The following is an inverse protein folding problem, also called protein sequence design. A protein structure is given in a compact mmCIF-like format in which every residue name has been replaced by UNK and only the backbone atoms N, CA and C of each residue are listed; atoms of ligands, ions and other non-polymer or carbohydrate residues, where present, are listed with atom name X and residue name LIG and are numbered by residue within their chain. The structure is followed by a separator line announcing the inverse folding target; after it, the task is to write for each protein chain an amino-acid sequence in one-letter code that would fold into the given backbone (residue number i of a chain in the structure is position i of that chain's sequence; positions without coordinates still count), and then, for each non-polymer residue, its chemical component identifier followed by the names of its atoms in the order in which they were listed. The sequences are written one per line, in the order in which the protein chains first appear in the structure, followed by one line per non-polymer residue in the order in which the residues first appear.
data_IF_360788372724
#
_entry.id   IF_360788372724
#
_cell.length_a   1.000
_cell.length_b   1.000
_cell.length_c   1.000
_cell.angle_alpha   90.00
_cell.angle_beta   90.00
_cell.angle_gamma   90.00
#
_symmetry.space_group_name_H-M   'P 1'
#
loop_
_entity.id
_entity.type
_entity.pdbx_description
1 polymer ?
2 non-polymer ?
3 water ?
#
# COMPACT_ATOMS: atom_id res chain seq x y z
N UNK A 2 18.93 12.70 -18.92
CA UNK A 2 18.99 11.23 -18.68
C UNK A 2 20.38 10.78 -18.22
N UNK A 3 20.79 11.21 -17.04
CA UNK A 3 22.07 10.74 -16.53
C UNK A 3 21.58 9.38 -16.02
N UNK A 4 22.40 8.32 -16.12
CA UNK A 4 21.85 7.06 -15.61
C UNK A 4 21.30 7.28 -14.19
N UNK A 5 21.85 8.27 -13.49
CA UNK A 5 21.44 8.56 -12.12
C UNK A 5 20.02 9.06 -12.03
N UNK A 6 19.68 10.02 -12.89
CA UNK A 6 18.33 10.56 -12.88
C UNK A 6 17.34 9.47 -13.27
N UNK A 7 17.66 8.73 -14.32
CA UNK A 7 16.80 7.65 -14.78
C UNK A 7 16.57 6.69 -13.62
N UNK A 8 17.65 6.39 -12.90
CA UNK A 8 17.60 5.48 -11.76
C UNK A 8 16.70 6.03 -10.65
N UNK A 9 16.82 7.32 -10.37
CA UNK A 9 16.01 7.94 -9.34
C UNK A 9 14.53 7.89 -9.70
N UNK A 10 14.20 8.17 -10.96
CA UNK A 10 12.80 8.12 -11.37
C UNK A 10 12.23 6.72 -11.21
N UNK A 11 12.99 5.72 -11.65
CA UNK A 11 12.56 4.34 -11.55
C UNK A 11 12.25 3.93 -10.12
N UNK A 12 13.20 4.14 -9.22
CA UNK A 12 13.01 3.77 -7.82
C UNK A 12 11.91 4.59 -7.14
N UNK A 13 11.88 5.89 -7.39
CA UNK A 13 10.86 6.74 -6.78
C UNK A 13 9.47 6.38 -7.29
N UNK A 14 9.37 6.05 -8.57
CA UNK A 14 8.09 5.67 -9.15
C UNK A 14 7.64 4.37 -8.48
N UNK A 15 8.56 3.42 -8.34
CA UNK A 15 8.25 2.15 -7.71
C UNK A 15 7.77 2.34 -6.29
N UNK A 16 8.43 3.23 -5.55
CA UNK A 16 8.04 3.51 -4.18
C UNK A 16 6.61 4.02 -4.15
N UNK A 17 6.34 5.03 -4.96
CA UNK A 17 5.01 5.61 -5.02
C UNK A 17 3.94 4.58 -5.38
N UNK A 18 4.28 3.64 -6.26
CA UNK A 18 3.31 2.62 -6.65
C UNK A 18 3.04 1.65 -5.50
N UNK A 19 4.06 1.36 -4.71
CA UNK A 19 3.88 0.46 -3.58
C UNK A 19 2.98 1.10 -2.54
N UNK A 20 3.15 2.40 -2.34
CA UNK A 20 2.34 3.14 -1.38
C UNK A 20 0.88 3.14 -1.81
N UNK A 21 0.64 3.50 -3.06
CA UNK A 21 -0.72 3.53 -3.58
C UNK A 21 -1.32 2.14 -3.41
N UNK A 22 -0.46 1.13 -3.49
CA UNK A 22 -0.91 -0.25 -3.34
C UNK A 22 -1.34 -0.47 -1.88
N UNK A 23 -0.47 -0.12 -0.94
CA UNK A 23 -0.80 -0.29 0.47
C UNK A 23 -2.10 0.45 0.82
N UNK A 24 -2.22 1.69 0.36
CA UNK A 24 -3.42 2.48 0.63
C UNK A 24 -4.66 1.83 0.01
N UNK A 25 -4.46 1.13 -1.09
CA UNK A 25 -5.54 0.47 -1.79
C UNK A 25 -6.04 -0.78 -1.06
N UNK A 26 -5.14 -1.48 -0.37
CA UNK A 26 -5.48 -2.71 0.34
C UNK A 26 -5.91 -2.50 1.80
N UNK A 27 -5.74 -1.27 2.26
CA UNK A 27 -6.09 -0.84 3.62
C UNK A 27 -7.56 -1.12 3.93
N UNK A 28 -7.86 -1.55 5.15
CA UNK A 28 -9.26 -1.78 5.52
C UNK A 28 -9.86 -0.41 5.75
N UNK A 29 -11.00 -0.15 5.13
CA UNK A 29 -11.65 1.14 5.29
C UNK A 29 -13.15 0.94 5.54
N UNK A 30 -13.92 2.02 5.59
CA UNK A 30 -15.34 1.89 5.83
C UNK A 30 -16.15 1.04 4.85
N UNK A 31 -15.82 1.10 3.56
CA UNK A 31 -16.58 0.34 2.57
C UNK A 31 -15.93 -0.99 2.20
N UNK A 32 -16.75 -2.00 1.89
CA UNK A 32 -16.24 -3.33 1.52
C UNK A 32 -15.39 -3.29 0.26
N UNK A 33 -14.22 -3.92 0.33
CA UNK A 33 -13.32 -3.97 -0.81
C UNK A 33 -12.53 -5.29 -0.80
N UNK A 34 -12.70 -6.11 -1.84
CA UNK A 34 -11.99 -7.39 -1.93
C UNK A 34 -10.49 -7.24 -1.76
N UNK A 35 -10.00 -6.04 -2.01
CA UNK A 35 -8.59 -5.74 -1.92
C UNK A 35 -7.99 -5.96 -0.54
N UNK A 36 -8.80 -5.86 0.51
CA UNK A 36 -8.28 -6.05 1.87
C UNK A 36 -7.97 -7.50 2.20
N UNK A 37 -8.41 -8.42 1.34
CA UNK A 37 -8.17 -9.84 1.57
C UNK A 37 -6.94 -10.34 0.83
N UNK A 38 -6.32 -9.46 0.06
CA UNK A 38 -5.14 -9.83 -0.70
C UNK A 38 -3.96 -10.13 0.19
N UNK A 39 -4.03 -9.68 1.44
CA UNK A 39 -2.94 -9.92 2.38
C UNK A 39 -3.32 -10.92 3.46
N UNK A 40 -4.51 -11.49 3.36
CA UNK A 40 -4.94 -12.49 4.34
C UNK A 40 -4.58 -13.86 3.76
N UNK A 41 -3.56 -14.48 4.33
CA UNK A 41 -3.10 -15.78 3.88
C UNK A 41 -3.61 -16.92 4.76
N UNK A 42 -3.84 -18.06 4.12
CA UNK A 42 -4.33 -19.25 4.78
C UNK A 42 -3.40 -20.39 4.38
N UNK A 43 -3.02 -21.24 5.33
CA UNK A 43 -2.13 -22.35 5.02
C UNK A 43 -2.93 -23.45 4.31
N UNK A 44 -2.90 -23.42 2.99
CA UNK A 44 -3.63 -24.38 2.16
C UNK A 44 -2.67 -25.39 1.55
N UNK A 45 -2.85 -26.66 1.93
CA UNK A 45 -2.01 -27.75 1.46
C UNK A 45 -0.53 -27.43 1.46
N UNK A 46 -0.02 -26.97 2.60
CA UNK A 46 1.40 -26.67 2.70
C UNK A 46 1.88 -25.32 2.19
N UNK A 47 0.99 -24.54 1.60
CA UNK A 47 1.40 -23.24 1.07
C UNK A 47 0.62 -22.02 1.57
N UNK A 48 1.31 -21.04 2.18
CA UNK A 48 0.60 -19.84 2.66
C UNK A 48 -0.12 -19.28 1.45
N UNK A 49 -1.45 -19.25 1.48
CA UNK A 49 -2.17 -18.79 0.31
C UNK A 49 -3.11 -17.61 0.51
N UNK A 50 -2.94 -16.53 -0.29
CA UNK A 50 -3.85 -15.39 -0.11
C UNK A 50 -5.27 -15.87 -0.36
N UNK A 51 -6.21 -15.39 0.44
CA UNK A 51 -7.58 -15.84 0.30
C UNK A 51 -8.23 -15.73 -1.08
N UNK A 52 -8.10 -14.58 -1.74
CA UNK A 52 -8.71 -14.38 -3.05
C UNK A 52 -8.26 -15.40 -4.11
N UNK A 53 -7.25 -16.21 -3.80
CA UNK A 53 -6.77 -17.23 -4.75
C UNK A 53 -7.53 -18.53 -4.58
N UNK A 54 -8.27 -18.63 -3.48
CA UNK A 54 -9.04 -19.82 -3.19
C UNK A 54 -10.54 -19.55 -3.23
N UNK A 55 -10.93 -18.35 -3.66
CA UNK A 55 -12.35 -18.03 -3.68
C UNK A 55 -12.71 -16.86 -4.56
N UNK A 56 -13.98 -16.81 -4.94
CA UNK A 56 -14.46 -15.69 -5.73
C UNK A 56 -14.92 -14.69 -4.68
N UNK A 57 -14.61 -13.42 -4.88
CA UNK A 57 -15.01 -12.40 -3.92
C UNK A 57 -15.86 -11.35 -4.60
N UNK A 58 -17.01 -11.06 -4.01
CA UNK A 58 -17.91 -10.08 -4.59
C UNK A 58 -18.61 -9.25 -3.53
N UNK A 59 -19.24 -8.16 -3.97
CA UNK A 59 -19.96 -7.28 -3.07
C UNK A 59 -21.46 -7.40 -3.31
N UNK A 60 -22.19 -7.84 -2.29
CA UNK A 60 -23.64 -7.98 -2.39
C UNK A 60 -24.29 -6.79 -1.71
N UNK A 61 -24.77 -7.00 -0.49
CA UNK A 61 -25.35 -5.92 0.29
C UNK A 61 -24.28 -4.83 0.22
N UNK A 62 -24.64 -3.68 -0.32
CA UNK A 62 -23.74 -2.54 -0.47
C UNK A 62 -22.67 -2.44 0.62
N UNK A 63 -22.91 -3.11 1.74
CA UNK A 63 -21.98 -3.09 2.86
C UNK A 63 -21.44 -4.48 3.23
N UNK A 64 -21.47 -5.41 2.28
CA UNK A 64 -21.02 -6.78 2.53
C UNK A 64 -20.06 -7.38 1.49
N UNK A 65 -19.10 -8.15 1.99
CA UNK A 65 -18.14 -8.86 1.15
C UNK A 65 -18.46 -10.33 1.28
N UNK A 66 -18.76 -10.98 0.16
CA UNK A 66 -19.05 -12.40 0.18
C UNK A 66 -17.82 -13.13 -0.37
N UNK A 67 -17.29 -14.04 0.43
CA UNK A 67 -16.10 -14.82 0.07
C UNK A 67 -16.52 -16.27 -0.14
N UNK A 68 -16.63 -16.68 -1.40
CA UNK A 68 -17.04 -18.05 -1.71
C UNK A 68 -15.88 -18.94 -2.18
N UNK A 69 -15.46 -19.89 -1.34
CA UNK A 69 -14.36 -20.80 -1.69
C UNK A 69 -14.91 -22.06 -2.35
N UNK A 70 -14.20 -22.58 -3.34
CA UNK A 70 -14.65 -23.79 -4.00
C UNK A 70 -14.38 -25.01 -3.13
N UNK A 71 -13.35 -24.92 -2.29
CA UNK A 71 -13.02 -26.02 -1.38
C UNK A 71 -13.62 -25.66 -0.02
N UNK A 72 -14.86 -26.07 0.21
CA UNK A 72 -15.54 -25.73 1.45
C UNK A 72 -14.79 -25.91 2.76
N UNK A 73 -13.68 -26.64 2.76
CA UNK A 73 -12.93 -26.82 4.00
C UNK A 73 -12.09 -25.58 4.28
N UNK A 74 -12.03 -24.69 3.30
CA UNK A 74 -11.27 -23.46 3.40
C UNK A 74 -11.97 -22.41 4.25
N UNK A 75 -13.29 -22.53 4.37
CA UNK A 75 -14.10 -21.60 5.15
C UNK A 75 -13.54 -21.45 6.57
N UNK A 76 -13.33 -22.58 7.23
CA UNK A 76 -12.81 -22.56 8.59
C UNK A 76 -11.48 -21.80 8.66
N UNK A 77 -10.62 -22.04 7.67
CA UNK A 77 -9.31 -21.40 7.61
C UNK A 77 -9.40 -19.89 7.37
N UNK A 78 -10.32 -19.48 6.51
CA UNK A 78 -10.48 -18.06 6.22
C UNK A 78 -10.94 -17.33 7.48
N UNK A 79 -11.86 -17.96 8.20
CA UNK A 79 -12.40 -17.40 9.43
C UNK A 79 -11.30 -17.25 10.48
N UNK A 80 -10.52 -18.31 10.65
CA UNK A 80 -9.42 -18.32 11.61
C UNK A 80 -8.45 -17.18 11.27
N UNK A 81 -8.05 -17.12 10.00
CA UNK A 81 -7.11 -16.12 9.51
C UNK A 81 -7.61 -14.70 9.68
N UNK A 82 -8.90 -14.48 9.46
CA UNK A 82 -9.44 -13.14 9.60
C UNK A 82 -9.46 -12.73 11.07
N UNK A 83 -9.93 -13.62 11.94
CA UNK A 83 -9.97 -13.30 13.37
C UNK A 83 -8.57 -12.98 13.90
N UNK A 84 -7.55 -13.59 13.31
CA UNK A 84 -6.17 -13.37 13.73
C UNK A 84 -5.59 -12.07 13.19
N UNK A 85 -6.17 -11.55 12.12
CA UNK A 85 -5.69 -10.30 11.52
C UNK A 85 -6.20 -9.11 12.32
N UNK A 86 -5.84 -7.91 11.90
CA UNK A 86 -6.28 -6.71 12.60
C UNK A 86 -7.33 -5.94 11.81
N UNK A 87 -7.98 -6.62 10.87
CA UNK A 87 -8.99 -6.00 10.03
C UNK A 87 -10.16 -5.38 10.78
N UNK A 88 -10.49 -5.95 11.94
CA UNK A 88 -11.60 -5.42 12.70
C UNK A 88 -12.89 -5.87 12.03
N UNK A 89 -12.85 -7.07 11.46
CA UNK A 89 -14.00 -7.64 10.79
C UNK A 89 -14.37 -8.97 11.44
N UNK A 90 -15.64 -9.33 11.38
CA UNK A 90 -16.10 -10.57 11.97
C UNK A 90 -16.68 -11.50 10.92
N UNK A 91 -16.02 -12.64 10.66
CA UNK A 91 -16.52 -13.57 9.65
C UNK A 91 -17.88 -14.17 9.99
N UNK A 92 -18.73 -14.30 8.98
CA UNK A 92 -20.03 -14.90 9.19
C UNK A 92 -20.04 -16.16 8.32
N UNK A 93 -19.74 -17.30 8.93
CA UNK A 93 -19.66 -18.57 8.21
C UNK A 93 -20.96 -19.36 8.14
N UNK A 94 -21.58 -19.45 6.96
CA UNK A 94 -22.82 -20.21 6.82
C UNK A 94 -22.56 -21.59 6.22
N UNK A 95 -21.31 -22.04 6.28
CA UNK A 95 -20.97 -23.35 5.77
C UNK A 95 -20.83 -23.44 4.26
N UNK A 96 -21.13 -22.34 3.58
CA UNK A 96 -21.03 -22.29 2.12
C UNK A 96 -20.12 -21.13 1.75
N UNK A 97 -20.45 -19.96 2.27
CA UNK A 97 -19.69 -18.75 2.00
C UNK A 97 -19.35 -18.02 3.30
N UNK A 98 -18.41 -17.08 3.23
CA UNK A 98 -18.02 -16.29 4.40
C UNK A 98 -18.34 -14.83 4.17
N UNK A 99 -19.28 -14.29 4.94
CA UNK A 99 -19.67 -12.89 4.81
C UNK A 99 -18.89 -11.99 5.74
N UNK A 100 -18.56 -10.81 5.24
CA UNK A 100 -17.84 -9.82 6.03
C UNK A 100 -18.66 -8.55 5.87
N UNK A 101 -19.35 -8.13 6.92
CA UNK A 101 -20.15 -6.93 6.82
C UNK A 101 -19.34 -5.74 7.30
N UNK A 102 -19.59 -4.58 6.70
CA UNK A 102 -18.89 -3.35 7.04
C UNK A 102 -19.84 -2.30 7.60
N UNK A 103 -20.15 -2.38 8.90
CA UNK A 103 -21.07 -1.40 9.51
C UNK A 103 -20.60 0.04 9.32
N UNK A 104 -21.53 1.00 9.40
CA UNK A 104 -21.19 2.42 9.27
C UNK A 104 -20.04 2.67 10.22
N UNK A 105 -18.94 3.22 9.70
CA UNK A 105 -17.81 3.46 10.59
C UNK A 105 -18.03 4.52 11.68
N UNK A 106 -17.38 4.30 12.82
CA UNK A 106 -17.47 5.20 13.97
C UNK A 106 -16.42 6.26 13.71
N UNK A 107 -16.64 7.46 14.23
CA UNK A 107 -15.68 8.53 14.01
C UNK A 107 -14.30 8.14 14.54
N UNK A 108 -14.27 7.22 15.50
CA UNK A 108 -12.99 6.80 16.05
C UNK A 108 -12.26 5.90 15.05
N UNK A 109 -13.03 5.18 14.23
CA UNK A 109 -12.45 4.32 13.22
C UNK A 109 -11.86 5.17 12.10
N UNK A 110 -12.62 6.14 11.62
CA UNK A 110 -12.14 7.01 10.55
C UNK A 110 -10.82 7.63 10.98
N UNK A 111 -10.79 8.18 12.19
CA UNK A 111 -9.58 8.79 12.72
C UNK A 111 -8.46 7.78 12.75
N UNK A 112 -8.78 6.54 13.09
CA UNK A 112 -7.77 5.50 13.15
C UNK A 112 -7.21 5.20 11.77
N UNK A 113 -8.11 5.03 10.79
CA UNK A 113 -7.71 4.74 9.42
C UNK A 113 -6.91 5.88 8.78
N UNK A 114 -7.30 7.12 9.04
CA UNK A 114 -6.58 8.27 8.46
C UNK A 114 -5.17 8.30 9.02
N UNK A 115 -5.04 7.96 10.29
CA UNK A 115 -3.75 7.94 10.95
C UNK A 115 -2.91 6.82 10.34
N UNK A 116 -3.57 5.72 9.97
CA UNK A 116 -2.89 4.58 9.37
C UNK A 116 -2.44 4.90 7.94
N UNK A 117 -3.23 5.68 7.22
CA UNK A 117 -2.88 6.06 5.86
C UNK A 117 -1.67 6.99 5.91
N UNK A 118 -1.69 7.92 6.87
CA UNK A 118 -0.61 8.87 7.01
C UNK A 118 0.71 8.19 7.30
N UNK A 119 0.69 7.17 8.14
CA UNK A 119 1.94 6.50 8.48
C UNK A 119 2.46 5.68 7.30
N UNK A 120 1.53 5.15 6.51
CA UNK A 120 1.91 4.38 5.34
C UNK A 120 2.62 5.33 4.38
N UNK A 121 2.10 6.54 4.26
CA UNK A 121 2.67 7.54 3.37
C UNK A 121 3.98 8.13 3.91
N UNK A 122 4.07 8.29 5.23
CA UNK A 122 5.29 8.82 5.81
C UNK A 122 6.41 7.84 5.47
N UNK A 123 6.16 6.55 5.64
CA UNK A 123 7.17 5.56 5.33
C UNK A 123 7.60 5.70 3.87
N UNK A 124 6.64 5.95 2.98
CA UNK A 124 6.97 6.12 1.58
C UNK A 124 7.92 7.30 1.41
N UNK A 125 7.60 8.41 2.07
CA UNK A 125 8.42 9.61 2.01
C UNK A 125 9.85 9.29 2.42
N UNK A 126 9.97 8.58 3.53
CA UNK A 126 11.28 8.21 4.04
C UNK A 126 12.03 7.42 2.98
N UNK A 127 11.34 6.53 2.29
CA UNK A 127 11.97 5.74 1.24
C UNK A 127 12.44 6.66 0.12
N UNK A 128 11.62 7.66 -0.20
CA UNK A 128 11.97 8.62 -1.25
C UNK A 128 13.28 9.33 -0.89
N UNK A 129 13.33 9.91 0.30
CA UNK A 129 14.52 10.60 0.71
C UNK A 129 15.74 9.69 0.78
N UNK A 130 15.53 8.39 1.01
CA UNK A 130 16.66 7.48 1.06
C UNK A 130 17.25 7.34 -0.33
N UNK A 131 16.36 7.18 -1.31
CA UNK A 131 16.78 7.07 -2.70
C UNK A 131 17.60 8.30 -3.09
N UNK A 132 17.16 9.47 -2.65
CA UNK A 132 17.85 10.72 -2.93
C UNK A 132 19.26 10.70 -2.37
N UNK A 133 19.39 10.29 -1.12
CA UNK A 133 20.69 10.23 -0.45
C UNK A 133 21.66 9.27 -1.13
N UNK A 134 21.19 8.06 -1.42
CA UNK A 134 22.03 7.05 -2.04
C UNK A 134 22.58 7.53 -3.38
N UNK A 135 21.71 8.10 -4.21
CA UNK A 135 22.12 8.57 -5.53
C UNK A 135 23.06 9.77 -5.41
N UNK A 136 22.69 10.71 -4.55
CA UNK A 136 23.50 11.89 -4.35
C UNK A 136 24.94 11.51 -4.04
N UNK A 137 25.15 10.52 -3.18
CA UNK A 137 26.52 10.13 -2.85
C UNK A 137 27.19 9.48 -4.04
N UNK A 138 26.43 8.74 -4.85
CA UNK A 138 27.03 8.12 -6.02
C UNK A 138 27.51 9.22 -6.97
N UNK A 139 26.75 10.31 -7.05
CA UNK A 139 27.12 11.44 -7.91
C UNK A 139 28.36 12.12 -7.32
N UNK A 140 28.38 12.28 -6.00
CA UNK A 140 29.50 12.90 -5.31
C UNK A 140 30.77 12.11 -5.58
N UNK A 141 30.65 10.78 -5.56
CA UNK A 141 31.78 9.91 -5.82
C UNK A 141 32.34 10.23 -7.19
N UNK A 142 31.47 10.17 -8.19
CA UNK A 142 31.87 10.46 -9.56
C UNK A 142 32.47 11.86 -9.65
N UNK A 143 31.95 12.79 -8.86
CA UNK A 143 32.49 14.15 -8.88
C UNK A 143 33.89 14.15 -8.28
N UNK A 144 34.11 13.29 -7.30
CA UNK A 144 35.41 13.23 -6.65
C UNK A 144 36.48 12.62 -7.56
N UNK A 145 36.13 11.60 -8.33
CA UNK A 145 37.12 10.99 -9.23
C UNK A 145 37.42 11.91 -10.40
N UNK A 146 36.61 12.95 -10.57
CA UNK A 146 36.82 13.88 -11.66
C UNK A 146 36.02 13.57 -12.91
N UNK A 147 35.16 12.55 -12.84
CA UNK A 147 34.34 12.19 -13.99
C UNK A 147 33.30 13.28 -14.24
N UNK A 148 32.71 13.77 -13.16
CA UNK A 148 31.69 14.81 -13.24
C UNK A 148 32.24 16.11 -12.69
N UNK A 149 32.50 17.10 -13.57
CA UNK A 149 33.02 18.38 -13.09
C UNK A 149 32.01 19.05 -12.17
N UNK A 150 32.51 19.82 -11.21
CA UNK A 150 31.66 20.50 -10.23
C UNK A 150 30.33 21.04 -10.75
N UNK A 151 30.37 21.86 -11.79
CA UNK A 151 29.16 22.43 -12.35
C UNK A 151 28.12 21.40 -12.78
N UNK A 152 28.57 20.34 -13.46
CA UNK A 152 27.66 19.30 -13.92
C UNK A 152 27.11 18.52 -12.73
N UNK A 153 27.85 18.51 -11.64
CA UNK A 153 27.44 17.80 -10.44
C UNK A 153 26.32 18.55 -9.75
N UNK A 154 26.44 19.87 -9.69
CA UNK A 154 25.42 20.68 -9.04
C UNK A 154 24.07 20.60 -9.73
N UNK A 155 24.05 20.71 -11.06
CA UNK A 155 22.77 20.65 -11.75
C UNK A 155 22.15 19.26 -11.63
N UNK A 156 23.00 18.24 -11.54
CA UNK A 156 22.54 16.87 -11.40
C UNK A 156 21.84 16.74 -10.05
N UNK A 157 22.46 17.32 -9.02
CA UNK A 157 21.90 17.28 -7.68
C UNK A 157 20.57 18.02 -7.65
N UNK A 158 20.51 19.14 -8.36
CA UNK A 158 19.29 19.93 -8.42
C UNK A 158 18.16 19.14 -9.06
N UNK A 159 18.50 18.37 -10.10
CA UNK A 159 17.50 17.56 -10.78
C UNK A 159 16.97 16.53 -9.79
N UNK A 160 17.88 15.88 -9.07
CA UNK A 160 17.50 14.88 -8.10
C UNK A 160 16.64 15.54 -7.03
N UNK A 161 17.02 16.74 -6.62
CA UNK A 161 16.28 17.46 -5.60
C UNK A 161 14.88 17.80 -6.10
N UNK A 162 14.78 18.11 -7.39
CA UNK A 162 13.49 18.44 -7.97
C UNK A 162 12.61 17.19 -8.02
N UNK A 163 13.21 16.05 -8.36
CA UNK A 163 12.49 14.78 -8.42
C UNK A 163 11.98 14.39 -7.04
N UNK A 164 12.85 14.56 -6.05
CA UNK A 164 12.49 14.26 -4.67
C UNK A 164 11.29 15.09 -4.26
N UNK A 165 11.32 16.39 -4.54
CA UNK A 165 10.21 17.25 -4.17
C UNK A 165 8.94 16.92 -4.93
N UNK A 166 9.06 16.54 -6.20
CA UNK A 166 7.85 16.24 -6.94
C UNK A 166 7.24 14.94 -6.42
N UNK A 167 8.07 14.03 -5.91
CA UNK A 167 7.53 12.78 -5.39
C UNK A 167 7.02 12.90 -3.98
N UNK A 168 7.64 13.76 -3.18
CA UNK A 168 7.16 13.99 -1.83
C UNK A 168 5.78 14.61 -2.01
N UNK A 169 5.64 15.52 -2.98
CA UNK A 169 4.35 16.15 -3.24
C UNK A 169 3.31 15.11 -3.62
N UNK A 170 3.68 14.21 -4.53
CA UNK A 170 2.76 13.17 -4.98
C UNK A 170 2.32 12.33 -3.79
N UNK A 171 3.23 12.09 -2.85
CA UNK A 171 2.88 11.31 -1.68
C UNK A 171 1.83 12.06 -0.87
N UNK A 172 2.10 13.33 -0.58
CA UNK A 172 1.17 14.14 0.18
C UNK A 172 -0.18 14.12 -0.51
N UNK A 173 -0.17 14.03 -1.83
CA UNK A 173 -1.42 14.03 -2.57
C UNK A 173 -2.21 12.75 -2.37
N UNK A 174 -1.55 11.60 -2.54
CA UNK A 174 -2.25 10.34 -2.38
C UNK A 174 -2.76 10.20 -0.95
N UNK A 175 -2.09 10.84 0.00
CA UNK A 175 -2.56 10.77 1.38
C UNK A 175 -3.87 11.54 1.47
N UNK A 176 -3.87 12.77 0.94
CA UNK A 176 -5.07 13.60 0.95
C UNK A 176 -6.23 12.88 0.29
N UNK A 177 -5.97 12.24 -0.85
CA UNK A 177 -7.00 11.50 -1.57
C UNK A 177 -7.59 10.39 -0.70
N UNK A 178 -6.73 9.71 0.05
CA UNK A 178 -7.18 8.64 0.91
C UNK A 178 -7.96 9.21 2.09
N UNK A 179 -7.43 10.28 2.68
CA UNK A 179 -8.08 10.91 3.81
C UNK A 179 -9.49 11.31 3.42
N UNK A 180 -9.64 11.82 2.20
CA UNK A 180 -10.95 12.23 1.72
C UNK A 180 -11.87 11.03 1.58
N UNK A 181 -11.34 9.93 1.05
CA UNK A 181 -12.14 8.72 0.87
C UNK A 181 -12.66 8.22 2.21
N UNK A 182 -11.82 8.28 3.23
CA UNK A 182 -12.20 7.82 4.56
C UNK A 182 -13.21 8.73 5.25
N UNK A 183 -13.04 10.04 5.12
CA UNK A 183 -13.93 11.01 5.75
C UNK A 183 -15.22 11.20 4.98
N UNK A 184 -15.11 11.33 3.66
CA UNK A 184 -16.29 11.47 2.81
C UNK A 184 -16.97 10.09 2.79
N UNK A 185 -16.97 9.42 3.93
CA UNK A 185 -17.52 8.08 4.13
C UNK A 185 -17.65 7.18 2.92
X LIG B 1 22.59 16.01 1.51
X LIG B 1 22.69 14.78 1.97
X LIG B 1 21.88 16.97 2.00
X LIG B 1 23.43 16.27 0.28
X LIG C 1 -23.66 -22.03 -4.71
X LIG C 1 -24.05 -20.82 -4.41
X LIG C 1 -23.01 -22.84 -3.96
X LIG C 1 -24.06 -22.46 -6.11
#
# INVERSE_FOLDING_TARGET
MVNPFIKEAKEKMKRTLEKIEDELRKMRTGKPSPAILEEIKVDYYGVPTPVNQLATISISEERTLVIKPWDKSVLSLIEKAINASDLGLNPINDGNVIRLVFPSPTTEQREKWVKKAKEIVEEGKIAIRNIRREILKKIKEDQKEGLIPEDDAKRLENEIQKLTDEFIEKLDEVFEIKKEEIMEF
ACY C O OXT CH3
ACY C O OXT CH3
#
